data_IF_881024134919
#
_entry.id   IF_881024134919
#
_cell.length_a   1.000
_cell.length_b   1.000
_cell.length_c   1.000
_cell.angle_alpha   90.00
_cell.angle_beta   90.00
_cell.angle_gamma   90.00
#
_symmetry.space_group_name_H-M   'P 1'
#
loop_
_entity.id
_entity.type
_entity.pdbx_description
1 polymer ?
#
# COMPACT_ATOMS: atom_id res chain seq x y z
N UNK A 1 -7.71 19.85 -8.57
CA UNK A 1 -7.44 19.88 -7.57
C UNK A 1 -5.81 20.77 -7.27
N UNK A 2 -5.51 21.45 -6.77
CA UNK A 2 -4.18 21.74 -6.77
C UNK A 2 -3.56 20.99 -6.58
N UNK A 3 -1.73 21.14 -6.66
CA UNK A 3 -0.52 19.91 -6.13
C UNK A 3 -0.82 19.80 -4.49
N UNK A 4 -0.53 21.11 -4.06
CA UNK A 4 -0.98 20.75 -2.47
C UNK A 4 -2.34 20.18 -2.03
N UNK A 5 -3.57 20.07 -2.83
CA UNK A 5 -4.82 19.35 -2.49
C UNK A 5 -4.65 17.64 -2.85
N UNK A 6 -3.77 17.44 -3.73
CA UNK A 6 -3.40 16.49 -4.47
C UNK A 6 -2.38 15.69 -3.70
N UNK A 7 -0.78 16.68 -3.29
CA UNK A 7 -0.49 15.99 -2.29
C UNK A 7 -0.86 15.45 -0.87
N UNK A 8 -2.25 16.50 -0.20
CA UNK A 8 -2.44 15.77 1.01
C UNK A 8 -3.42 14.62 0.82
N UNK A 9 -4.37 15.00 -0.31
CA UNK A 9 -5.23 13.27 -0.67
C UNK A 9 -4.54 12.65 -0.84
N UNK A 10 -3.36 12.19 -1.46
CA UNK A 10 -2.43 11.08 -2.36
C UNK A 10 -1.69 10.66 -0.70
N UNK A 11 -1.62 11.60 0.05
CA UNK A 11 -0.80 11.06 1.14
C UNK A 11 -1.64 10.24 2.22
N UNK A 12 -3.00 10.77 2.20
CA UNK A 12 -4.22 9.99 2.91
C UNK A 12 -4.63 8.85 2.53
N UNK A 13 -4.46 8.67 1.28
CA UNK A 13 -4.42 7.35 0.59
C UNK A 13 -3.37 5.98 0.71
N UNK A 14 -1.95 6.43 1.01
CA UNK A 14 -1.42 5.94 0.64
C UNK A 14 -0.35 5.60 2.09
N UNK A 15 -0.47 6.31 3.08
CA UNK A 15 0.13 6.23 4.23
C UNK A 15 -0.86 5.42 5.23
N UNK A 16 -2.50 5.25 5.69
CA UNK A 16 -2.65 3.96 6.07
C UNK A 16 -1.77 2.83 5.45
N UNK A 17 -1.61 2.56 4.37
CA UNK A 17 -1.25 0.74 3.91
C UNK A 17 0.43 1.30 4.39
N UNK A 18 1.07 2.35 4.17
CA UNK A 18 2.73 2.18 4.50
C UNK A 18 2.59 2.07 5.99
N UNK A 19 1.78 2.41 6.98
CA UNK A 19 1.67 2.22 8.19
C UNK A 19 1.36 0.63 8.16
N UNK A 20 0.24 -0.13 7.68
CA UNK A 20 -0.07 -1.41 7.78
C UNK A 20 1.11 -2.39 7.11
N UNK A 21 2.12 -2.21 6.18
CA UNK A 21 3.25 -3.04 5.53
C UNK A 21 3.92 -2.72 6.97
N UNK A 22 4.27 -1.85 7.96
CA UNK A 22 5.44 -1.52 9.09
C UNK A 22 4.56 -2.47 9.99
N UNK A 23 3.36 -2.58 10.00
CA UNK A 23 2.54 -3.16 11.38
C UNK A 23 3.33 -5.05 11.17
N UNK A 24 3.10 -5.42 9.71
CA UNK A 24 2.85 -6.78 9.33
C UNK A 24 4.48 -7.18 9.20
N UNK A 25 5.23 -5.83 9.00
CA UNK A 25 6.91 -6.93 8.98
C UNK A 25 7.00 -7.08 10.47
N UNK A 26 6.41 -5.75 11.34
CA UNK A 26 6.79 -5.91 12.77
C UNK A 26 6.60 -7.60 13.61
N UNK A 27 5.47 -8.28 12.49
CA UNK A 27 4.73 -8.98 13.38
C UNK A 27 5.05 -10.03 12.87
N UNK A 28 5.65 -10.47 11.39
CA UNK A 28 6.79 -11.25 11.38
C UNK A 28 8.04 -11.56 11.82
N UNK A 29 8.01 -10.29 12.27
CA UNK A 29 9.52 -10.55 13.30
C UNK A 29 9.57 -10.73 14.62
N UNK A 30 8.15 -10.66 15.14
CA UNK A 30 7.79 -11.76 16.72
C UNK A 30 7.70 -13.20 16.22
N UNK A 31 7.99 -13.44 14.98
CA UNK A 31 7.26 -14.89 14.84
C UNK A 31 6.13 -15.59 15.63
N UNK A 32 5.03 -15.11 15.85
CA UNK A 32 3.57 -15.22 16.09
C UNK A 32 2.78 -15.34 15.08
N UNK A 33 2.30 -16.28 14.93
CA UNK A 33 1.35 -16.78 13.85
C UNK A 33 0.04 -16.05 14.00
N UNK A 34 -0.26 -16.02 14.93
CA UNK A 34 -1.66 -14.99 15.86
C UNK A 34 -1.26 -13.87 15.45
N UNK A 35 -0.41 -12.82 15.55
CA UNK A 35 0.03 -11.69 14.96
C UNK A 35 0.32 -11.30 13.23
N UNK A 36 0.84 -12.31 12.81
CA UNK A 36 1.05 -12.04 11.64
C UNK A 36 -0.16 -12.20 11.00
N UNK A 37 -0.90 -13.42 11.22
CA UNK A 37 -2.62 -13.34 10.52
C UNK A 37 -3.68 -12.48 10.72
N UNK A 38 -3.38 -11.52 12.13
CA UNK A 38 -4.16 -10.09 12.36
C UNK A 38 -3.46 -9.21 11.75
N UNK A 39 -2.34 -8.69 11.62
CA UNK A 39 -2.21 -7.33 11.16
C UNK A 39 -1.87 -7.89 9.41
N UNK A 40 -1.94 -9.37 9.05
CA UNK A 40 -2.00 -9.49 7.53
C UNK A 40 -3.80 -9.18 7.03
N UNK A 41 -4.58 -9.52 7.79
CA UNK A 41 -6.33 -9.28 7.29
C UNK A 41 -6.43 -7.95 7.99
N UNK A 42 -5.43 -7.20 8.41
CA UNK A 42 -6.10 -5.22 8.32
C UNK A 42 -5.12 -4.65 7.32
N UNK A 43 -3.84 -5.48 7.04
CA UNK A 43 -3.29 -4.83 6.01
C UNK A 43 -4.27 -5.03 4.79
N UNK A 44 -4.90 -6.48 4.61
CA UNK A 44 -5.51 -6.49 3.16
C UNK A 44 -6.52 -5.78 3.37
N UNK A 45 -7.43 -5.07 3.90
CA UNK A 45 -8.72 -4.39 4.35
C UNK A 45 -7.81 -2.79 3.96
N UNK A 46 -7.06 -2.57 4.06
CA UNK A 46 -6.30 -1.01 4.23
C UNK A 46 -5.72 -1.27 2.83
N UNK A 47 -5.16 -1.87 2.25
CA UNK A 47 -4.95 -1.67 0.86
C UNK A 47 -5.73 -1.36 0.02
N UNK A 48 -6.76 -2.75 0.12
CA UNK A 48 -7.95 -2.40 -0.51
C UNK A 48 -8.69 -1.73 -0.71
N UNK A 49 -8.74 -0.62 0.59
CA UNK A 49 -9.23 0.25 0.54
C UNK A 49 -8.18 1.71 -0.14
N UNK A 50 -7.16 1.57 -0.07
CA UNK A 50 -6.09 1.94 -0.96
C UNK A 50 -6.36 2.35 -2.01
N UNK A 51 -6.14 1.01 -3.00
CA UNK A 51 -6.50 0.52 -3.99
C UNK A 51 -7.24 1.37 -4.52
N UNK A 52 -8.94 1.14 -4.21
CA UNK A 52 -10.28 1.54 -4.43
C UNK A 52 -10.17 3.18 -4.86
N UNK A 53 -9.54 4.14 -3.65
CA UNK A 53 -9.58 5.46 -3.85
C UNK A 53 -8.34 5.76 -4.81
N UNK A 54 -6.98 4.85 -5.28
CA UNK A 54 -5.99 5.68 -6.49
C UNK A 54 -6.62 5.51 -7.72
N UNK A 55 -8.03 4.30 -7.62
CA UNK A 55 -8.79 4.13 -8.99
C UNK A 55 -9.99 4.88 -9.15
N UNK A 56 -10.24 5.93 -8.09
CA UNK A 56 -12.17 6.45 -7.92
C UNK A 56 -11.29 7.93 -9.16
N UNK A 57 -12.07 6.90 -10.25
CA UNK A 57 -12.43 8.70 -10.87
C UNK A 57 -13.58 9.64 -10.71
N UNK A 58 -13.90 10.09 -9.88
CA UNK A 58 -14.18 11.36 -9.15
C UNK A 58 -13.10 11.83 -8.49
N UNK A 59 -12.47 11.33 -8.28
CA UNK A 59 -11.14 12.18 -7.63
C UNK A 59 -10.63 13.35 -8.84
N UNK A 60 -10.23 14.35 -9.03
CA UNK A 60 -9.86 15.43 -10.18
C UNK A 60 -8.64 15.63 -9.70
N UNK A 61 -7.29 14.54 -10.25
CA UNK A 61 -6.06 14.86 -9.62
C UNK A 61 -5.44 15.88 -10.86
N UNK A 62 -4.55 16.39 -10.86
CA UNK A 62 -3.73 17.01 -11.86
C UNK A 62 -3.28 16.22 -12.89
N UNK A 63 -3.29 16.98 -14.22
CA UNK A 63 -2.77 16.41 -15.18
C UNK A 63 -1.21 15.49 -14.93
N UNK A 64 -1.32 14.33 -15.50
CA UNK A 64 -0.14 13.32 -15.96
C UNK A 64 0.14 12.92 -14.82
N UNK A 65 -0.26 12.67 -13.70
CA UNK A 65 -0.51 11.57 -12.55
C UNK A 65 -1.50 10.32 -12.72
N UNK A 66 -2.60 10.46 -13.92
CA UNK A 66 -3.29 9.53 -13.76
C UNK A 66 -3.30 7.89 -13.67
N UNK A 67 -2.08 8.26 -14.76
CA UNK A 67 -1.74 6.45 -15.67
C UNK A 67 -0.53 5.97 -14.34
N UNK A 68 0.06 7.02 -13.33
CA UNK A 68 0.78 6.24 -12.02
C UNK A 68 -0.11 5.79 -11.03
N UNK A 69 -1.19 6.56 -11.07
CA UNK A 69 -1.92 6.51 -9.67
C UNK A 69 -3.30 5.09 -10.20
N UNK A 70 -3.16 4.74 -11.95
CA UNK A 70 -3.89 3.32 -11.75
C UNK A 70 -2.80 2.11 -11.30
N UNK A 71 -1.48 2.71 -11.81
CA UNK A 71 0.07 1.43 -11.78
C UNK A 71 -0.18 1.18 -10.26
N UNK A 72 -0.23 2.26 -9.53
CA UNK A 72 -0.28 2.22 -7.78
C UNK A 72 -1.66 1.74 -7.25
N UNK A 73 -2.45 1.51 -7.93
CA UNK A 73 -4.01 0.88 -7.53
C UNK A 73 -3.46 -0.11 -7.72
N UNK A 74 -3.13 -0.43 -9.18
CA UNK A 74 -2.83 -2.18 -9.07
C UNK A 74 -2.08 -3.11 -8.37
N UNK A 75 -1.08 -2.05 -7.94
CA UNK A 75 0.16 -2.57 -7.20
C UNK A 75 -0.66 -3.07 -5.62
N UNK A 76 -1.72 -2.36 -5.07
CA UNK A 76 -1.96 -2.09 -4.13
C UNK A 76 -2.94 -3.41 -4.10
N UNK A 77 -4.09 -3.54 -5.18
CA UNK A 77 -4.77 -5.11 -5.63
C UNK A 77 -3.46 -6.19 -5.27
N UNK A 78 -2.07 -6.21 -5.63
CA UNK A 78 -1.46 -7.15 -5.82
C UNK A 78 -0.85 -7.80 -4.41
N UNK A 79 -1.18 -6.44 -3.75
CA UNK A 79 -1.00 -6.29 -1.90
C UNK A 79 -1.93 -7.06 -1.10
N UNK A 80 -3.61 -6.56 -1.58
CA UNK A 80 -4.52 -7.38 -1.14
C UNK A 80 -4.34 -8.87 -1.30
N UNK A 81 -3.84 -9.69 -2.55
CA UNK A 81 -3.90 -10.63 -2.58
C UNK A 81 -2.91 -11.67 -2.30
N UNK A 82 -1.75 -10.98 -1.39
CA UNK A 82 -0.36 -11.63 -0.60
C UNK A 82 -0.77 -11.56 0.58
N UNK A 83 -1.77 -10.29 1.11
CA UNK A 83 -2.20 -10.29 2.68
C UNK A 83 -3.22 -11.22 2.91
N UNK A 84 -4.19 -11.42 2.10
CA UNK A 84 -4.84 -12.32 2.23
C UNK A 84 -4.47 -13.51 2.10
N UNK A 85 -3.53 -14.25 1.24
CA UNK A 85 -2.57 -15.39 1.63
C UNK A 85 -2.42 -15.49 3.53
N UNK A 86 -1.65 -14.68 3.72
CA UNK A 86 -0.83 -14.58 4.59
C UNK A 86 -1.71 -14.57 6.19
N UNK A 87 -3.06 -13.91 5.66
CA UNK A 87 -4.05 -13.95 7.22
C UNK A 87 -4.84 -15.49 6.83
N UNK A 88 -4.47 -16.08 5.93
CA UNK A 88 -5.10 -17.63 5.97
C UNK A 88 -3.75 -18.59 6.38
N UNK A 89 -2.59 -18.16 6.73
CA UNK A 89 -1.62 -19.24 7.36
C UNK A 89 -2.11 -19.71 8.65
N UNK A 90 -1.31 -21.03 8.87
CA UNK A 90 -1.79 -21.55 10.15
C UNK A 90 -0.33 -21.65 10.20
N UNK A 91 0.51 -21.65 9.99
CA UNK A 91 2.22 -22.04 10.90
C UNK A 91 2.82 -20.48 10.51
N UNK A 92 3.92 -20.22 11.25
CA UNK A 92 4.69 -19.02 10.72
C UNK A 92 5.80 -19.56 9.21
N UNK A 93 5.91 -21.07 8.85
CA UNK A 93 6.58 -21.77 8.03
C UNK A 93 5.68 -21.07 6.44
N UNK A 94 4.41 -21.48 6.52
CA UNK A 94 3.41 -21.16 5.59
C UNK A 94 3.38 -20.38 5.43
N UNK A 95 3.10 -19.03 6.37
CA UNK A 95 3.41 -17.83 6.11
C UNK A 95 4.83 -17.02 5.65
N UNK A 96 5.69 -17.29 6.04
CA UNK A 96 6.88 -16.96 5.63
C UNK A 96 7.38 -17.50 4.23
N UNK A 97 6.35 -18.63 3.68
CA UNK A 97 6.96 -19.28 2.57
C UNK A 97 5.83 -18.54 1.26
N UNK A 98 5.10 -17.55 1.61
CA UNK A 98 4.16 -16.67 0.68
C UNK A 98 5.13 -15.52 0.00
N UNK A 99 5.65 -15.92 -1.17
CA UNK A 99 5.98 -14.22 -1.83
C UNK A 99 5.08 -13.52 -2.48
N UNK A 100 5.45 -12.32 -2.03
CA UNK A 100 5.16 -10.76 -2.76
C UNK A 100 5.97 -10.79 -4.16
N UNK A 101 5.19 -11.00 -5.34
CA UNK A 101 6.16 -10.84 -6.30
C UNK A 101 6.36 -8.99 -6.26
N UNK A 102 7.84 -8.67 -6.29
CA UNK A 102 8.47 -7.25 -6.51
C UNK A 102 7.30 -6.74 -7.71
N UNK A 103 7.05 -5.49 -7.17
CA UNK A 103 6.68 -4.69 -8.79
C UNK A 103 7.58 -3.16 -8.88
N UNK A 104 6.97 -2.44 -9.91
CA UNK A 104 7.48 -1.34 -9.96
C UNK A 104 7.25 -0.13 -9.14
N UNK A 105 6.20 -0.26 -8.40
CA UNK A 105 5.65 0.49 -7.99
C UNK A 105 6.66 1.37 -6.67
N UNK A 106 7.28 0.89 -6.36
CA UNK A 106 8.21 1.94 -5.51
C UNK A 106 8.87 3.64 -6.16
N UNK A 107 8.98 2.79 -7.63
CA UNK A 107 9.63 4.00 -8.66
C UNK A 107 7.92 4.82 -8.89
N UNK A 108 7.28 4.14 -8.95
CA UNK A 108 5.51 5.30 -9.79
C UNK A 108 5.71 5.79 -8.23
N UNK A 109 5.69 5.39 -6.72
CA UNK A 109 5.62 6.57 -5.72
C UNK A 109 6.23 7.38 -5.65
N UNK A 110 7.50 6.91 -6.33
CA UNK A 110 8.64 8.47 -6.32
C UNK A 110 8.41 9.10 -7.10
N UNK A 111 7.36 8.93 -8.23
CA UNK A 111 7.38 9.66 -9.42
C UNK A 111 6.08 10.97 -9.54
N UNK A 112 5.43 9.90 -8.64
CA UNK A 112 4.24 10.61 -8.00
C UNK A 112 4.18 12.16 -7.06
N UNK A 113 5.35 11.08 -6.04
CA UNK A 113 5.37 12.24 -5.07
C UNK A 113 6.30 13.47 -5.76
N UNK A 114 7.56 13.46 -6.64
CA UNK A 114 8.10 14.02 -7.02
C UNK A 114 6.75 15.38 -7.91
N UNK A 115 5.70 14.72 -9.38
CA UNK A 115 5.17 15.75 -9.79
C UNK A 115 4.21 16.26 -8.52
N UNK A 116 3.99 16.13 -7.60
CA UNK A 116 3.00 16.55 -6.31
C UNK A 116 3.94 17.33 -5.53
N UNK A 117 5.25 17.52 -5.34
CA UNK A 117 6.20 18.50 -4.83
C UNK A 117 6.35 17.63 -3.25
N UNK A 118 6.21 16.56 -3.15
CA UNK A 118 5.95 15.74 -1.31
C UNK A 118 7.41 15.26 -1.99
N UNK A 119 7.80 15.32 -0.32
CA UNK A 119 9.18 15.12 -0.16
C UNK A 119 9.36 12.87 -0.46
N UNK A 120 10.43 13.27 -0.88
CA UNK A 120 10.91 11.24 -0.95
C UNK A 120 10.38 10.47 0.06
N UNK A 121 10.16 10.94 0.60
CA UNK A 121 9.99 10.11 2.48
C UNK A 121 9.27 9.50 2.34
N UNK A 122 9.07 8.41 2.56
CA UNK A 122 7.64 6.92 2.81
C UNK A 122 6.80 7.03 3.84
N UNK A 123 7.91 7.62 5.16
CA UNK A 123 7.75 7.55 6.59
C UNK A 123 6.07 8.89 6.39
N UNK A 124 5.05 8.66 6.73
CA UNK A 124 3.93 8.59 6.78
C UNK A 124 3.91 9.65 8.67
N UNK A 125 4.29 10.90 8.83
CA UNK A 125 4.09 11.17 10.04
C UNK A 125 2.67 11.96 10.03
#
# INVERSE_FOLDING_TARGET
MTNDEAGAKYLSIVCPGNKASIALDAAFTSGDIAQITAAAASARDIYQTSALALADTKILWPEGIAADLKKLSDAQFARVSFADQVSKATTFDEANSIIYVNDDSGAVAQKVRAQLGLPASTTCE
#
